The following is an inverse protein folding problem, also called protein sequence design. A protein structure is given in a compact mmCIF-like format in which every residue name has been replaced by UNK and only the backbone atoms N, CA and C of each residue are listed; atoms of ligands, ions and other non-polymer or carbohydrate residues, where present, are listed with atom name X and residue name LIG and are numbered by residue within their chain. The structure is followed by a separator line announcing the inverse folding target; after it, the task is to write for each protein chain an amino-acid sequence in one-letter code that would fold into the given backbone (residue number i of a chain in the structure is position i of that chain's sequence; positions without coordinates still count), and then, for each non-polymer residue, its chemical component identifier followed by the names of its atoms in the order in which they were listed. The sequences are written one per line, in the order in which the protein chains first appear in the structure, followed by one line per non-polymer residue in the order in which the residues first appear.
data_IF_630634226449
#
_entry.id   IF_630634226449
#
_cell.length_a   1.000
_cell.length_b   1.000
_cell.length_c   1.000
_cell.angle_alpha   90.00
_cell.angle_beta   90.00
_cell.angle_gamma   90.00
#
_symmetry.space_group_name_H-M   'P 1'
#
loop_
_entity.id
_entity.type
_entity.pdbx_description
1 polymer ?
#
# COMPACT_ATOMS: atom_id res chain seq x y z
N UNK A 1 2.33 -11.51 1.92
CA UNK A 1 1.32 -12.29 1.52
C UNK A 1 0.86 -10.54 0.31
N UNK A 2 0.01 -11.30 -0.42
CA UNK A 2 -0.39 -10.79 -1.21
C UNK A 2 -1.73 -10.04 -0.82
N UNK A 3 -2.50 -9.59 -1.89
CA UNK A 3 -3.82 -9.19 -1.31
C UNK A 3 -4.83 -9.20 -2.78
N UNK A 4 -4.40 -9.84 -3.70
CA UNK A 4 -4.52 -9.92 -4.97
C UNK A 4 -6.12 -10.96 -5.29
N UNK A 5 -6.31 -11.84 -4.43
CA UNK A 5 -7.65 -12.86 -4.09
C UNK A 5 -8.23 -12.16 -3.17
N UNK A 6 -9.71 -12.06 -3.24
CA UNK A 6 -11.07 -11.51 -2.24
C UNK A 6 -11.10 -13.06 -1.24
N UNK A 7 -10.15 -13.68 -1.25
CA UNK A 7 -10.77 -15.20 -0.02
C UNK A 7 -9.20 -14.61 0.60
N UNK A 8 -9.33 -14.38 1.30
CA UNK A 8 -8.23 -14.09 2.54
C UNK A 8 -6.65 -14.90 2.66
N UNK A 9 -7.49 -16.08 2.89
CA UNK A 9 -6.87 -17.46 2.60
C UNK A 9 -5.96 -17.78 1.51
N UNK A 10 -6.52 -17.50 0.56
CA UNK A 10 -5.67 -17.89 -0.78
C UNK A 10 -4.59 -16.88 -1.06
N UNK A 11 -4.72 -15.82 -0.60
CA UNK A 11 -2.99 -15.02 -0.54
C UNK A 11 -2.08 -15.73 -0.46
N UNK A 12 -1.74 -16.54 -0.53
CA UNK A 12 -0.24 -17.31 -0.23
C UNK A 12 0.55 -17.12 -1.28
N UNK A 13 1.70 -17.17 -0.88
CA UNK A 13 3.20 -16.90 -2.02
C UNK A 13 2.76 -17.66 -3.68
N UNK A 14 2.23 -19.20 -3.30
CA UNK A 14 2.36 -19.46 -4.55
C UNK A 14 1.12 -19.26 -5.24
N UNK A 15 0.15 -19.16 -4.96
CA UNK A 15 -1.18 -18.89 -5.59
C UNK A 15 -0.69 -17.23 -5.75
N UNK A 16 -0.29 -16.62 -5.33
CA UNK A 16 0.67 -15.31 -5.99
C UNK A 16 1.56 -14.93 -6.87
N UNK A 17 2.31 -16.48 -7.23
CA UNK A 17 3.42 -16.77 -8.38
C UNK A 17 2.72 -17.19 -9.24
N UNK A 18 1.71 -18.27 -9.05
CA UNK A 18 0.85 -18.53 -9.94
C UNK A 18 -0.28 -17.22 -10.81
N UNK A 19 -0.49 -16.09 -9.90
CA UNK A 19 -1.47 -15.50 -10.88
C UNK A 19 -0.36 -14.67 -12.08
N UNK A 20 1.30 -14.18 -11.28
CA UNK A 20 1.74 -13.12 -11.64
C UNK A 20 2.56 -14.26 -12.81
N UNK A 21 3.12 -15.32 -12.88
CA UNK A 21 3.79 -15.94 -13.74
C UNK A 21 2.82 -16.61 -15.00
N UNK A 22 2.23 -17.16 -14.38
CA UNK A 22 1.00 -17.96 -15.73
C UNK A 22 -0.47 -17.76 -16.00
N UNK A 23 -1.05 -16.01 -15.29
CA UNK A 23 -2.08 -16.06 -14.67
C UNK A 23 -3.29 -16.72 -14.30
N UNK A 24 -3.07 -17.51 -13.47
CA UNK A 24 -3.98 -18.47 -12.63
C UNK A 24 -5.12 -17.99 -11.74
N UNK A 25 -6.00 -17.94 -11.73
CA UNK A 25 -6.46 -17.03 -10.94
C UNK A 25 -7.33 -18.63 -9.89
N UNK A 26 -7.72 -18.01 -8.98
CA UNK A 26 -8.37 -18.86 -7.63
C UNK A 26 -9.72 -18.05 -6.91
N UNK A 27 -10.33 -19.21 -6.19
CA UNK A 27 -11.06 -18.51 -5.19
C UNK A 27 -12.20 -17.64 -6.10
N UNK A 28 -13.35 -16.97 -5.41
CA UNK A 28 -14.26 -15.99 -5.96
C UNK A 28 -13.54 -15.28 -7.02
N UNK A 29 -12.11 -14.84 -7.29
CA UNK A 29 -11.54 -14.13 -8.20
C UNK A 29 -11.46 -14.90 -9.46
N UNK A 30 -11.49 -16.15 -9.69
CA UNK A 30 -11.61 -16.89 -10.74
C UNK A 30 -12.96 -17.07 -11.32
N UNK A 31 -13.94 -16.76 -9.97
CA UNK A 31 -15.76 -16.83 -10.48
C UNK A 31 -15.64 -15.77 -11.26
N UNK A 32 -15.53 -14.68 -10.61
CA UNK A 32 -15.50 -13.13 -11.64
C UNK A 32 -14.49 -13.04 -12.61
N UNK A 33 -13.94 -14.07 -12.53
CA UNK A 33 -13.23 -13.78 -13.98
C UNK A 33 -13.51 -14.39 -14.63
N UNK A 34 -14.14 -15.69 -14.75
CA UNK A 34 -14.86 -16.26 -15.80
C UNK A 34 -16.52 -15.57 -15.60
N UNK A 35 -16.76 -14.90 -15.14
CA UNK A 35 -18.05 -14.03 -14.87
C UNK A 35 -18.03 -13.29 -16.34
N UNK A 36 -16.55 -13.09 -16.65
CA UNK A 36 -16.00 -11.34 -17.44
C UNK A 36 -16.87 -10.15 -16.10
N UNK A 37 -16.59 -10.48 -14.94
CA UNK A 37 -16.95 -9.01 -14.29
C UNK A 37 -15.79 -7.92 -14.09
N UNK A 38 -14.22 -8.62 -14.29
CA UNK A 38 -13.41 -7.75 -14.55
C UNK A 38 -12.87 -8.01 -15.88
N UNK A 39 -11.84 -7.38 -16.25
CA UNK A 39 -10.44 -7.18 -17.23
C UNK A 39 -9.47 -7.44 -16.58
N UNK A 40 -8.51 -8.44 -16.74
CA UNK A 40 -7.35 -8.36 -16.12
C UNK A 40 -6.22 -8.51 -18.06
N UNK A 41 -5.10 -7.89 -17.45
CA UNK A 41 -4.02 -7.57 -18.35
C UNK A 41 -2.78 -8.14 -17.84
N UNK A 42 -2.10 -9.07 -18.47
CA UNK A 42 -0.72 -9.48 -17.87
C UNK A 42 0.55 -8.43 -17.42
N UNK A 43 0.49 -8.47 -15.74
CA UNK A 43 1.93 -7.14 -15.48
C UNK A 43 3.14 -7.91 -16.04
N UNK A 44 3.65 -6.68 -16.87
CA UNK A 44 4.47 -6.30 -17.99
C UNK A 44 5.72 -5.79 -17.02
N UNK A 45 5.56 -5.40 -15.37
CA UNK A 45 6.34 -4.01 -15.35
C UNK A 45 6.97 -5.04 -13.82
N UNK A 46 8.11 -4.50 -13.27
CA UNK A 46 8.58 -5.37 -12.20
C UNK A 46 7.68 -5.31 -11.49
N UNK A 47 7.31 -6.33 -10.27
CA UNK A 47 6.42 -6.20 -9.06
C UNK A 47 7.46 -6.75 -7.80
N UNK A 48 7.53 -5.85 -6.64
CA UNK A 48 7.45 -6.00 -5.32
C UNK A 48 7.09 -6.26 -4.35
N UNK A 49 7.30 -7.28 -3.08
CA UNK A 49 6.50 -7.77 -2.48
C UNK A 49 7.59 -7.02 -0.78
N UNK A 50 6.20 -6.41 -0.70
CA UNK A 50 6.26 -5.83 1.21
C UNK A 50 6.98 -6.43 1.66
N UNK A 51 7.82 -5.80 2.55
CA UNK A 51 8.39 -6.89 3.67
C UNK A 51 7.37 -6.73 4.76
N UNK A 52 7.71 -7.98 5.35
CA UNK A 52 6.06 -8.02 6.76
C UNK A 52 6.89 -7.47 7.92
N UNK A 53 6.42 -6.60 8.54
CA UNK A 53 6.93 -6.22 9.89
C UNK A 53 5.50 -6.93 11.44
N UNK A 54 6.54 -7.21 11.91
CA UNK A 54 5.68 -7.53 13.02
C UNK A 54 5.47 -6.97 14.77
N UNK A 55 4.70 -7.43 15.73
CA UNK A 55 5.19 -6.82 17.15
C UNK A 55 6.37 -7.74 17.41
N UNK A 56 7.07 -7.35 18.36
CA UNK A 56 7.30 -5.91 18.42
C UNK A 56 7.59 -5.03 17.84
N UNK A 57 8.41 -5.08 16.86
CA UNK A 57 9.18 -4.09 16.09
C UNK A 57 7.86 -3.04 15.54
N UNK A 58 6.83 -3.44 15.40
CA UNK A 58 5.62 -2.46 14.81
C UNK A 58 5.86 -1.39 15.71
N UNK A 59 5.64 -1.53 17.31
CA UNK A 59 5.71 -0.39 18.31
C UNK A 59 6.83 0.08 18.64
N UNK A 60 8.01 -0.60 18.09
CA UNK A 60 9.79 -0.13 18.16
C UNK A 60 9.44 0.98 18.52
N UNK A 61 10.31 1.93 18.82
CA UNK A 61 10.72 3.63 19.00
C UNK A 61 11.37 3.88 17.83
N UNK A 62 12.18 2.63 17.29
CA UNK A 62 12.80 3.20 15.76
C UNK A 62 11.90 3.45 14.83
N UNK A 63 10.85 2.66 14.76
CA UNK A 63 9.71 2.54 13.36
C UNK A 63 9.08 3.91 13.43
N UNK A 64 8.79 4.25 15.11
CA UNK A 64 7.35 5.22 15.22
C UNK A 64 8.75 6.47 14.52
N UNK A 65 9.83 6.33 15.16
CA UNK A 65 10.32 8.11 14.77
C UNK A 65 10.59 7.83 12.94
N UNK A 66 10.98 6.76 12.40
CA UNK A 66 11.20 6.70 10.94
C UNK A 66 9.75 7.09 10.03
N UNK A 67 8.69 6.80 10.85
CA UNK A 67 7.36 7.23 10.43
C UNK A 67 6.94 8.56 10.79
N UNK A 68 7.53 9.54 11.86
CA UNK A 68 7.49 11.09 12.09
C UNK A 68 8.70 11.47 11.09
N UNK A 69 9.49 10.98 10.78
CA UNK A 69 10.34 11.42 9.74
C UNK A 69 9.88 11.91 8.69
N UNK A 70 9.23 10.86 8.26
CA UNK A 70 8.41 10.79 6.91
C UNK A 70 7.37 11.90 6.80
N UNK A 71 6.57 12.36 7.99
CA UNK A 71 6.27 13.20 7.78
C UNK A 71 6.28 14.99 8.35
N UNK A 72 7.35 15.26 7.33
CA UNK A 72 7.71 16.69 8.07
C UNK A 72 6.63 17.78 7.94
N UNK A 73 6.74 18.14 9.01
CA UNK A 73 5.85 18.51 9.75
C UNK A 73 5.18 18.33 11.42
N UNK A 74 5.44 17.33 11.43
CA UNK A 74 5.45 16.48 12.89
C UNK A 74 6.49 17.14 13.71
N UNK A 75 7.05 17.36 13.46
CA UNK A 75 8.62 17.36 14.37
C UNK A 75 9.03 19.27 14.57
N UNK A 76 8.23 20.04 13.66
CA UNK A 76 8.09 21.33 13.89
C UNK A 76 7.22 22.33 15.23
N UNK A 77 6.41 21.25 16.32
CA UNK A 77 5.96 21.65 17.31
C UNK A 77 6.62 21.27 18.49
N UNK A 78 6.30 22.44 19.78
CA UNK A 78 6.93 21.86 21.26
C UNK A 78 7.13 20.56 21.68
N UNK A 79 8.05 19.52 21.86
CA UNK A 79 8.35 18.11 22.85
C UNK A 79 6.75 18.17 23.30
N UNK A 80 5.79 18.45 24.25
CA UNK A 80 4.52 17.59 24.58
C UNK A 80 4.07 17.53 23.19
N UNK A 81 4.03 17.99 22.04
CA UNK A 81 3.07 17.49 21.37
C UNK A 81 3.86 16.45 20.55
N UNK A 82 5.42 16.76 20.16
CA UNK A 82 5.39 15.32 19.55
C UNK A 82 5.76 14.43 20.27
N UNK A 83 6.08 14.30 21.74
CA UNK A 83 5.57 13.26 22.83
C UNK A 83 3.70 12.60 23.13
N UNK A 84 2.77 13.51 22.55
CA UNK A 84 1.80 12.95 22.02
C UNK A 84 2.00 11.86 20.93
N UNK A 85 2.47 12.35 19.65
CA UNK A 85 2.41 11.65 18.23
C UNK A 85 2.88 10.56 18.60
N UNK A 86 4.12 10.10 19.51
CA UNK A 86 4.45 9.14 19.64
C UNK A 86 3.54 8.28 20.56
N UNK A 87 3.43 8.39 21.72
CA UNK A 87 2.02 8.21 22.15
C UNK A 87 1.38 7.31 21.16
N UNK A 88 0.48 7.95 20.27
CA UNK A 88 -0.65 7.81 19.64
C UNK A 88 -0.20 6.72 18.26
N UNK A 89 1.06 7.28 17.66
CA UNK A 89 1.47 6.03 17.25
C UNK A 89 1.84 4.52 17.72
N UNK A 90 2.35 4.34 19.04
CA UNK A 90 2.42 3.11 19.94
C UNK A 90 1.29 2.58 20.36
N UNK A 91 0.32 3.29 20.31
CA UNK A 91 -0.96 2.96 20.93
C UNK A 91 -1.83 2.24 19.54
N UNK A 92 -1.61 2.83 18.63
CA UNK A 92 -2.14 2.37 17.52
C UNK A 92 -1.57 1.00 16.74
N UNK A 93 -0.22 0.84 16.65
CA UNK A 93 0.82 0.20 16.63
C UNK A 93 0.31 -0.90 17.47
N UNK A 94 0.12 -0.80 18.55
CA UNK A 94 0.24 -2.01 19.89
C UNK A 94 -1.00 -2.81 19.49
N UNK A 95 -2.11 -2.70 18.70
CA UNK A 95 -2.91 -2.95 18.55
C UNK A 95 -3.34 -4.11 17.20
N UNK A 96 -2.12 -3.78 16.68
CA UNK A 96 -2.01 -4.99 15.39
C UNK A 96 -1.02 -6.03 15.39
N UNK A 97 -1.19 -6.97 15.11
CA UNK A 97 0.08 -7.84 15.08
C UNK A 97 1.27 -8.24 13.92
N UNK A 98 0.33 -7.94 12.44
CA UNK A 98 1.50 -7.56 11.17
C UNK A 98 0.84 -6.80 10.51
N UNK A 99 1.68 -5.96 9.76
CA UNK A 99 1.77 -5.20 8.91
C UNK A 99 2.74 -5.34 7.14
N UNK A 100 2.45 -4.83 6.29
CA UNK A 100 3.33 -4.46 5.33
C UNK A 100 4.23 -3.35 5.90
N UNK A 101 5.80 -3.30 5.99
CA UNK A 101 6.65 -2.35 6.41
C UNK A 101 6.53 -0.80 5.47
N UNK A 102 6.37 -1.02 4.13
CA UNK A 102 5.92 0.30 3.43
C UNK A 102 4.99 0.82 3.62
N UNK A 103 3.56 -0.13 4.45
CA UNK A 103 2.54 0.35 4.56
C UNK A 103 2.37 1.01 6.16
N UNK A 104 3.34 0.37 7.09
CA UNK A 104 3.34 0.93 8.58
C UNK A 104 4.24 2.08 8.37
N UNK A 105 5.56 1.92 7.59
CA UNK A 105 6.04 3.55 7.54
C UNK A 105 5.52 4.55 6.69
N UNK A 106 5.38 4.86 5.95
CA UNK A 106 4.39 5.93 5.51
C UNK A 106 2.82 6.01 5.38
N UNK A 107 1.86 5.18 6.55
CA UNK A 107 0.89 5.49 7.22
C UNK A 107 -0.11 5.40 6.10
N UNK A 108 0.09 4.31 5.24
CA UNK A 108 -1.15 4.25 4.11
C UNK A 108 -2.12 2.89 5.00
N UNK A 109 -3.25 3.64 4.54
CA UNK A 109 -4.63 3.23 4.92
C UNK A 109 -5.10 1.69 4.18
N UNK A 110 -4.36 1.11 3.52
CA UNK A 110 -4.71 0.36 2.88
C UNK A 110 -4.85 -0.30 1.44
N UNK A 111 -4.94 -0.90 1.11
CA UNK A 111 -4.86 -1.62 -0.29
C UNK A 111 -6.24 -1.51 -1.05
N UNK A 112 -6.74 -1.49 -2.51
CA UNK A 112 -5.60 -1.20 -2.93
C UNK A 112 -4.64 0.73 -2.55
N UNK A 113 -3.55 1.02 -2.64
CA UNK A 113 -3.22 2.51 -2.43
C UNK A 113 -2.22 2.47 -4.15
N UNK A 114 -2.55 4.41 -4.75
CA UNK A 114 -1.67 4.57 -5.60
C UNK A 114 -1.26 5.99 -5.10
N UNK A 115 -0.06 5.69 -6.11
CA UNK A 115 1.00 7.27 -5.58
C UNK A 115 1.46 7.17 -7.40
N UNK A 116 1.55 8.42 -7.62
CA UNK A 116 2.17 8.95 -8.88
C UNK A 116 3.31 9.95 -8.49
N UNK A 117 4.77 9.55 -8.82
CA UNK A 117 5.40 10.20 -9.03
C UNK A 117 6.32 10.85 -9.94
N UNK A 118 6.84 12.02 -10.19
CA UNK A 118 8.03 12.31 -11.24
C UNK A 118 9.64 11.48 -11.25
N UNK A 119 10.42 11.65 -12.05
CA UNK A 119 11.45 11.55 -12.15
C UNK A 119 12.62 11.98 -11.02
N UNK A 120 11.57 12.70 -10.72
CA UNK A 120 12.82 13.65 -9.20
C UNK A 120 12.38 12.86 -7.70
N UNK A 121 11.35 11.89 -8.07
CA UNK A 121 10.72 11.15 -6.98
C UNK A 121 9.84 11.69 -6.02
N UNK A 122 9.18 12.93 -6.63
CA UNK A 122 8.48 13.67 -5.85
C UNK A 122 6.73 13.40 -6.64
N UNK A 123 6.54 13.22 -5.12
CA UNK A 123 4.98 12.76 -5.32
C UNK A 123 4.18 13.80 -5.63
N UNK A 124 3.17 13.63 -7.03
CA UNK A 124 2.31 14.16 -8.11
C UNK A 124 1.08 13.78 -7.10
N UNK A 125 0.76 12.83 -7.20
CA UNK A 125 -0.90 12.39 -6.67
C UNK A 125 -0.80 11.20 -6.06
N UNK A 126 -1.37 11.43 -4.68
CA UNK A 126 -2.05 9.90 -3.71
C UNK A 126 -3.75 9.48 -3.89
N UNK A 127 -3.92 7.92 -3.31
CA UNK A 127 -5.33 7.75 -3.46
C UNK A 127 -5.66 6.39 -2.99
N UNK A 128 -6.65 6.08 -1.85
CA UNK A 128 -6.60 4.95 -1.41
C UNK A 128 -8.03 4.76 -1.77
N UNK A 129 -8.34 2.79 -2.21
CA UNK A 129 -9.54 2.96 -2.80
C UNK A 129 -9.76 2.62 -4.18
N UNK A 130 -10.58 1.92 -4.52
CA UNK A 130 -10.84 1.46 -6.09
C UNK A 130 -11.45 3.33 -6.73
N UNK A 131 -10.66 3.48 -7.68
CA UNK A 131 -11.07 4.50 -8.71
C UNK A 131 -11.61 3.95 -10.09
N UNK A 132 -12.45 4.74 -10.42
CA UNK A 132 -13.09 4.40 -11.93
C UNK A 132 -11.67 4.68 -13.21
N UNK A 133 -11.61 3.51 -14.32
CA UNK A 133 -10.20 3.64 -14.80
C UNK A 133 -10.04 4.78 -15.73
N UNK A 134 -11.22 4.95 -16.21
CA UNK A 134 -10.96 6.70 -17.10
C UNK A 134 -10.86 7.88 -16.39
N UNK A 135 -11.08 7.81 -14.90
CA UNK A 135 -10.61 9.25 -13.87
C UNK A 135 -9.32 8.75 -13.83
N UNK A 136 -8.62 7.81 -13.47
CA UNK A 136 -7.92 7.41 -13.37
C UNK A 136 -6.58 7.92 -14.36
N UNK A 137 -7.50 7.74 -15.45
CA UNK A 137 -6.26 8.12 -17.37
C UNK A 137 -6.44 9.70 -17.12
N UNK A 138 -7.62 9.97 -17.05
CA UNK A 138 -7.60 11.75 -16.81
C UNK A 138 -6.84 12.54 -15.72
N UNK A 139 -6.69 12.28 -14.56
CA UNK A 139 -5.84 12.40 -13.84
C UNK A 139 -4.73 12.56 -14.05
N UNK A 140 -4.19 11.21 -15.12
CA UNK A 140 -2.18 10.98 -15.08
C UNK A 140 -1.90 11.67 -16.39
N UNK A 141 -2.72 12.16 -17.06
CA UNK A 141 -2.96 12.96 -18.36
C UNK A 141 -2.84 14.46 -17.96
N UNK A 142 -2.96 14.68 -17.52
CA UNK A 142 -2.65 16.16 -16.53
C UNK A 142 -1.65 16.61 -16.22
N UNK A 143 -0.65 15.82 -15.99
CA UNK A 143 0.71 15.68 -15.62
C UNK A 143 1.58 15.20 -16.64
N UNK A 144 1.01 14.25 -17.44
CA UNK A 144 1.91 14.25 -18.73
C UNK A 144 1.93 15.40 -19.98
N UNK A 145 0.64 15.80 -19.74
CA UNK A 145 0.59 16.63 -20.81
C UNK A 145 1.15 18.12 -20.89
N UNK A 146 1.52 18.65 -19.43
CA UNK A 146 2.32 19.51 -18.71
C UNK A 146 3.64 19.26 -18.98
N UNK A 147 4.07 18.13 -19.53
CA UNK A 147 6.00 18.01 -19.69
C UNK A 147 6.55 18.12 -21.02
#
# INVERSE_FOLDING_TARGET
MSTAFEDFELNTAENTRLLFEQNVFVGETLKAHQAGAFKWNKILFPVLVDKPIHQPDLSDSRTIETIIQHNEGWLAGPEPEKQKIRTALKGYFAQQIQCGYTFAVNLMQGTPTFILFDNTMSILLNWFGHQDPQLVTDKIDTFIKKS
#
